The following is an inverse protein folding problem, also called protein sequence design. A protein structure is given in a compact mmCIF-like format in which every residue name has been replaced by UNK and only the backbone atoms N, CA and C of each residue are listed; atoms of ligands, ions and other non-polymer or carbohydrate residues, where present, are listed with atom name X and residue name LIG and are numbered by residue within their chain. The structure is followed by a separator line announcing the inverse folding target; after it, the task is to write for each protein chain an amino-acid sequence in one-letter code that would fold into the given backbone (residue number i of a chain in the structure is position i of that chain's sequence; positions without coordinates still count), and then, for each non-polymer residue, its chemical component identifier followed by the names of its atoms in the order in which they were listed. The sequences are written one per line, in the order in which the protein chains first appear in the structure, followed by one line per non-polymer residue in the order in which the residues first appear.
data_IF_452748564267
#
_entry.id   IF_452748564267
#
_cell.length_a   1.000
_cell.length_b   1.000
_cell.length_c   1.000
_cell.angle_alpha   90.00
_cell.angle_beta   90.00
_cell.angle_gamma   90.00
#
_symmetry.space_group_name_H-M   'P 1'
#
loop_
_entity.id
_entity.type
_entity.pdbx_description
1 polymer ?
#
# COMPACT_ATOMS: atom_id res chain seq x y z
N UNK A 1 -10.32 -12.43 4.72
CA UNK A 1 -8.87 -11.08 4.67
C UNK A 1 -8.53 -10.90 3.52
N UNK A 2 -7.71 -10.05 3.46
CA UNK A 2 -6.82 -9.52 2.24
C UNK A 2 -5.77 -8.94 2.44
N UNK A 3 -4.48 -9.37 2.17
CA UNK A 3 -3.24 -8.80 1.98
C UNK A 3 -2.89 -7.15 1.62
N UNK A 4 -2.48 -6.56 2.12
CA UNK A 4 -1.96 -5.13 1.53
C UNK A 4 -1.25 -4.97 0.21
N UNK A 5 -0.49 -5.88 0.21
CA UNK A 5 0.80 -6.03 -0.86
C UNK A 5 -0.09 -6.45 -1.71
N UNK A 6 -0.88 -7.68 -2.18
CA UNK A 6 -1.41 -8.41 -2.74
C UNK A 6 -2.50 -8.00 -3.51
N UNK A 7 -3.41 -7.38 -2.73
CA UNK A 7 -4.84 -7.26 -3.27
C UNK A 7 -4.97 -5.75 -3.83
N UNK A 8 -4.89 -5.15 -2.43
CA UNK A 8 -4.51 -3.68 -2.79
C UNK A 8 -3.52 -2.41 -3.76
N UNK A 9 -2.49 -3.32 -3.83
CA UNK A 9 -1.50 -2.54 -5.03
C UNK A 9 -1.36 -3.37 -6.40
N UNK A 10 -1.50 -2.40 -6.93
CA UNK A 10 -1.27 -2.50 -8.21
C UNK A 10 -0.16 -3.30 -8.78
N UNK A 11 -0.07 -3.84 -10.08
CA UNK A 11 1.15 -4.65 -10.58
C UNK A 11 1.69 -3.15 -11.05
N UNK A 12 3.09 -3.79 -11.57
CA UNK A 12 4.11 -2.65 -12.14
C UNK A 12 4.13 -2.96 -13.66
N UNK A 13 3.60 -1.83 -14.69
CA UNK A 13 4.01 -0.21 -14.03
C UNK A 13 2.76 0.46 -13.59
N UNK A 14 1.55 -0.42 -13.20
CA UNK A 14 0.70 0.76 -13.23
C UNK A 14 0.66 1.37 -11.63
N UNK A 15 2.04 0.97 -10.65
CA UNK A 15 1.69 1.37 -9.37
C UNK A 15 1.85 2.90 -9.78
N UNK A 16 2.71 3.46 -10.91
CA UNK A 16 3.11 4.90 -11.05
C UNK A 16 1.89 5.62 -11.11
N UNK A 17 0.75 5.35 -11.80
CA UNK A 17 -0.45 6.36 -11.74
C UNK A 17 -1.75 6.12 -11.27
N UNK A 18 -1.67 4.62 -10.73
CA UNK A 18 -2.69 4.11 -10.15
C UNK A 18 -2.50 4.03 -8.50
N UNK A 19 -3.19 4.50 -7.86
CA UNK A 19 -3.57 4.71 -6.33
C UNK A 19 -3.76 3.01 -6.03
N UNK A 20 -3.18 2.73 -5.28
CA UNK A 20 -3.95 1.02 -4.27
C UNK A 20 -5.25 1.35 -3.80
N UNK A 21 -5.98 0.47 -4.28
CA UNK A 21 -7.52 0.87 -4.03
C UNK A 21 -7.41 -0.38 -2.89
N UNK A 22 -8.68 0.10 -2.20
CA UNK A 22 -9.87 -1.03 -1.70
C UNK A 22 -10.69 -2.17 -2.33
N UNK A 23 -9.77 -3.38 -2.17
CA UNK A 23 -10.79 -4.64 -2.94
C UNK A 23 -12.16 -4.42 -1.87
N UNK A 24 -13.34 -4.58 -2.95
CA UNK A 24 -14.84 -4.22 -2.45
C UNK A 24 -15.03 -5.56 -1.43
N UNK A 25 -14.32 -6.93 -1.78
CA UNK A 25 -14.77 -7.79 -1.31
C UNK A 25 -14.42 -8.38 0.40
N UNK A 26 -12.52 -6.95 0.60
CA UNK A 26 -12.23 -7.01 1.60
C UNK A 26 -12.74 -6.14 2.48
N UNK A 27 -13.10 -7.28 3.81
CA UNK A 27 -13.47 -6.30 5.17
C UNK A 27 -12.08 -6.33 5.79
N UNK A 28 -11.20 -6.87 6.11
CA UNK A 28 -9.88 -6.39 7.02
C UNK A 28 -8.58 -6.95 6.21
N UNK A 29 -8.28 -5.76 6.23
CA UNK A 29 -6.81 -5.69 5.52
C UNK A 29 -5.75 -5.81 6.32
N UNK A 30 -4.49 -7.10 6.11
CA UNK A 30 -3.70 -7.47 7.11
C UNK A 30 -2.27 -6.81 6.01
N UNK A 31 -1.43 -6.42 6.79
CA UNK A 31 0.06 -5.69 6.32
C UNK A 31 1.23 -6.27 6.93
N UNK A 32 1.41 -7.19 6.17
CA UNK A 32 2.75 -8.21 6.54
C UNK A 32 4.08 -7.16 6.32
N UNK A 33 4.54 -6.88 7.40
CA UNK A 33 5.83 -6.55 8.02
C UNK A 33 5.71 -4.95 6.91
N UNK A 34 6.41 -4.31 6.13
CA UNK A 34 6.54 -3.12 6.19
C UNK A 34 5.71 -3.19 4.00
N UNK A 35 4.69 -2.36 4.06
CA UNK A 35 5.17 -0.87 4.95
C UNK A 35 3.46 -0.62 5.86
N UNK A 36 3.51 0.20 6.86
CA UNK A 36 2.70 0.06 8.04
C UNK A 36 1.38 0.76 7.15
N UNK A 37 0.13 0.49 7.88
CA UNK A 37 -0.57 1.54 7.74
C UNK A 37 -0.31 3.14 7.79
N UNK A 38 0.10 3.97 8.03
CA UNK A 38 0.87 5.72 8.21
C UNK A 38 2.07 5.56 7.23
N UNK A 39 2.75 4.66 6.84
CA UNK A 39 3.73 4.53 5.28
C UNK A 39 2.98 4.46 4.67
N UNK A 40 1.83 3.53 4.04
CA UNK A 40 0.87 3.38 3.23
C UNK A 40 0.22 4.84 2.78
N UNK A 41 -0.06 5.26 4.03
CA UNK A 41 -0.92 6.30 3.65
C UNK A 41 -0.24 7.63 3.03
N UNK A 42 0.67 8.00 3.64
CA UNK A 42 2.03 8.95 3.05
C UNK A 42 2.41 8.31 1.72
N UNK A 43 2.31 7.09 1.03
CA UNK A 43 2.44 6.27 -0.10
C UNK A 43 3.85 6.25 0.24
N UNK A 44 4.71 6.05 1.47
CA UNK A 44 6.07 5.71 1.57
C UNK A 44 6.58 4.27 1.80
N UNK A 45 7.56 3.33 1.10
CA UNK A 45 7.49 1.97 1.44
C UNK A 45 8.98 2.26 1.63
N UNK A 46 9.30 2.04 3.42
CA UNK A 46 10.33 2.06 3.78
C UNK A 46 11.14 0.50 3.12
N UNK A 47 12.60 0.70 2.28
CA UNK A 47 13.22 0.11 1.52
C UNK A 47 13.97 0.61 1.84
N UNK A 48 15.71 -0.88 2.43
CA UNK A 48 16.29 -0.71 2.83
C UNK A 48 17.65 -0.29 1.99
N UNK A 49 17.22 -0.59 0.92
CA UNK A 49 17.93 -1.07 -0.36
C UNK A 49 17.36 -0.16 -1.56
N UNK A 50 18.11 1.18 -1.97
CA UNK A 50 17.87 1.97 -2.51
C UNK A 50 17.73 1.67 -4.33
N UNK A 51 18.06 0.83 -4.56
CA UNK A 51 17.11 -0.01 -5.96
C UNK A 51 15.93 -0.58 -5.85
N UNK A 52 15.67 -0.89 -4.91
CA UNK A 52 14.25 -1.17 -4.28
C UNK A 52 13.45 -0.11 -4.60
N UNK A 53 13.62 0.70 -4.25
CA UNK A 53 12.97 2.02 -4.35
C UNK A 53 11.96 2.37 -5.54
N UNK A 54 12.74 1.84 -6.73
CA UNK A 54 12.08 2.28 -8.06
C UNK A 54 10.94 1.19 -8.37
N UNK A 55 11.31 0.18 -7.69
CA UNK A 55 9.59 -0.42 -8.24
C UNK A 55 9.05 -1.05 -6.84
N UNK A 56 9.50 -0.92 -5.85
CA UNK A 56 8.84 -0.15 -5.20
C UNK A 56 8.23 0.95 -4.24
N UNK A 57 7.76 1.86 -5.64
CA UNK A 57 6.94 2.83 -5.32
C UNK A 57 5.72 2.65 -5.04
N UNK A 58 5.00 3.49 -4.47
CA UNK A 58 3.36 3.31 -4.16
C UNK A 58 2.92 4.46 -3.88
N UNK A 59 1.84 4.90 -4.49
CA UNK A 59 0.95 6.29 -4.40
C UNK A 59 0.53 6.18 -2.99
N UNK A 60 -0.11 7.47 -2.47
CA UNK A 60 -0.49 7.55 -1.13
C UNK A 60 -1.68 7.25 -1.04
N UNK A 61 -1.83 6.32 0.24
CA UNK A 61 -3.07 5.08 -0.04
C UNK A 61 -4.71 6.46 1.54
N UNK A 62 -4.97 7.65 0.44
CA UNK A 62 -5.56 8.00 1.54
C UNK A 62 -6.67 7.35 1.97
N UNK A 63 -7.54 6.62 1.53
CA UNK A 63 -8.61 5.87 1.97
C UNK A 63 -8.21 4.79 3.51
N UNK A 64 -7.46 4.83 3.91
CA UNK A 64 -6.37 3.94 4.89
C UNK A 64 -6.55 4.78 5.88
N UNK A 65 -6.95 6.39 6.29
CA UNK A 65 -6.79 7.30 7.28
C UNK A 65 -8.41 7.27 7.91
N UNK A 66 -9.21 6.91 7.16
CA UNK A 66 -10.98 7.07 6.67
C UNK A 66 -11.23 5.50 7.96
N UNK A 67 -10.34 4.33 7.78
CA UNK A 67 -10.26 3.50 8.76
C UNK A 67 -9.93 2.80 9.98
N UNK A 68 -8.59 3.84 9.60
CA UNK A 68 -7.89 3.64 10.99
C UNK A 68 -7.73 5.13 11.88
N UNK A 69 -8.19 4.36 13.06
CA UNK A 69 -8.22 4.56 14.27
C UNK A 69 -7.31 4.43 15.53
N UNK A 70 -6.48 5.36 15.92
CA UNK A 70 -5.63 4.94 16.35
C UNK A 70 -5.83 4.84 17.86
#
# INVERSE_FOLDING_TARGET
CALFKTHCVPSIPQRWWQTPSRPASARVIAFPGDPNPPDALIGHWPTKKWYKKIYKHIRPTTWIADYWRE
#
